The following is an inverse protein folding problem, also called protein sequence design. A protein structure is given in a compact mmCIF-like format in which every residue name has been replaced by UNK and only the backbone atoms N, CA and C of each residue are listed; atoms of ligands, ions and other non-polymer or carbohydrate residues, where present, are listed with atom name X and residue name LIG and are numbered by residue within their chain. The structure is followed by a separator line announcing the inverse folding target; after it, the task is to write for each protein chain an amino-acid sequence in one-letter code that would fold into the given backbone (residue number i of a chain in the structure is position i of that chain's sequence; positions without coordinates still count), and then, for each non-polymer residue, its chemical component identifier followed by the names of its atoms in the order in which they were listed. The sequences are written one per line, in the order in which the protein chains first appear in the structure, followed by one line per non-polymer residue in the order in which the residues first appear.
data_IF_221517423392
#
_entry.id   IF_221517423392
#
_cell.length_a   1.000
_cell.length_b   1.000
_cell.length_c   1.000
_cell.angle_alpha   90.00
_cell.angle_beta   90.00
_cell.angle_gamma   90.00
#
_symmetry.space_group_name_H-M   'P 1'
#
loop_
_entity.id
_entity.type
_entity.pdbx_description
1 polymer ?
#
# COMPACT_ATOMS: atom_id res chain seq x y z
N UNK A 1 -17.64 0.69 -6.32
CA UNK A 1 -16.71 0.61 -6.71
C UNK A 1 -15.10 1.20 -7.01
N UNK A 2 -15.26 2.87 -7.03
CA UNK A 2 -13.75 3.18 -6.54
C UNK A 2 -13.06 2.57 -5.75
N UNK A 3 -13.79 2.63 -4.28
CA UNK A 3 -12.88 2.45 -3.05
C UNK A 3 -13.04 0.70 -3.00
N UNK A 4 -13.40 -0.14 -3.90
CA UNK A 4 -13.03 -1.60 -3.29
C UNK A 4 -11.76 -1.31 -4.89
N UNK A 5 -11.35 -1.02 -5.70
CA UNK A 5 -10.39 -1.11 -6.72
C UNK A 5 -9.16 0.13 -6.08
N UNK A 6 -9.63 0.77 -5.02
CA UNK A 6 -8.38 1.75 -4.37
C UNK A 6 -7.90 1.18 -3.35
N UNK A 7 -8.92 0.51 -2.36
CA UNK A 7 -8.25 -0.81 -1.07
C UNK A 7 -7.36 -1.44 -2.20
N UNK A 8 -8.04 -2.54 -3.01
CA UNK A 8 -7.31 -3.36 -3.83
C UNK A 8 -5.92 -2.97 -4.49
N UNK A 9 -5.79 -1.10 -4.94
CA UNK A 9 -4.60 -1.26 -5.80
C UNK A 9 -3.45 -0.78 -4.35
N UNK A 10 -4.10 -0.39 -3.39
CA UNK A 10 -3.23 -0.69 -2.00
C UNK A 10 -2.97 -1.72 -1.82
N UNK A 11 -3.30 -2.53 -1.57
CA UNK A 11 -2.96 -3.38 -1.17
C UNK A 11 -1.73 -4.32 -2.59
N UNK A 12 -1.68 -3.90 -3.90
CA UNK A 12 -0.67 -3.86 -4.70
C UNK A 12 0.48 -3.08 -4.35
N UNK A 13 -0.14 -2.26 -3.94
CA UNK A 13 1.63 -1.31 -3.48
C UNK A 13 1.88 -2.08 -2.66
N UNK A 14 1.90 -2.73 -1.35
CA UNK A 14 2.73 -3.58 -0.46
C UNK A 14 3.23 -4.76 -1.18
N UNK A 15 2.75 -5.18 -2.20
CA UNK A 15 3.42 -6.21 -3.45
C UNK A 15 4.31 -5.73 -3.79
N UNK A 16 4.03 -4.72 -4.32
CA UNK A 16 5.32 -3.98 -5.21
C UNK A 16 6.01 -3.39 -4.19
N UNK A 17 5.76 -2.88 -3.14
CA UNK A 17 6.81 -1.98 -2.24
C UNK A 17 7.84 -3.78 -1.55
N UNK A 18 7.51 -4.43 -1.45
CA UNK A 18 7.95 -5.41 -0.30
C UNK A 18 9.19 -6.47 -1.55
N UNK A 19 8.69 -6.58 -2.46
CA UNK A 19 8.88 -6.96 -4.11
C UNK A 19 10.40 -6.26 -4.14
N UNK A 20 10.13 -4.86 -4.10
CA UNK A 20 11.29 -3.80 -4.76
C UNK A 20 12.35 -4.28 -3.23
N UNK A 21 11.85 -4.61 -2.44
CA UNK A 21 12.78 -4.14 -1.08
C UNK A 21 13.79 -5.59 -1.52
N UNK A 22 12.98 -6.78 -2.00
CA UNK A 22 13.74 -8.36 -2.13
C UNK A 22 14.68 -8.04 -3.19
N UNK A 23 14.26 -7.03 -4.26
CA UNK A 23 14.82 -7.13 -5.58
C UNK A 23 16.52 -7.20 -5.61
N UNK A 24 17.07 -6.52 -4.12
CA UNK A 24 18.43 -5.95 -3.71
C UNK A 24 19.47 -5.29 -5.38
N UNK A 25 18.12 -4.55 -5.07
CA UNK A 25 18.73 -3.27 -6.26
C UNK A 25 17.84 -4.02 -7.45
N UNK A 26 17.55 -4.38 -7.53
CA UNK A 26 16.99 -5.53 -9.00
C UNK A 26 17.69 -6.09 -9.76
N UNK A 27 18.92 -6.98 -8.76
CA UNK A 27 19.51 -7.37 -9.50
C UNK A 27 19.03 -9.13 -9.23
N UNK A 28 18.14 -8.97 -8.79
CA UNK A 28 17.42 -10.66 -8.75
C UNK A 28 15.83 -10.27 -9.55
N UNK A 29 15.95 -11.66 -10.46
CA UNK A 29 15.13 -10.97 -11.37
C UNK A 29 13.34 -11.51 -10.69
N UNK A 30 13.23 -12.30 -9.83
CA UNK A 30 11.77 -12.89 -9.86
C UNK A 30 11.22 -11.43 -8.90
N UNK A 31 12.05 -11.25 -8.13
CA UNK A 31 11.37 -9.65 -7.44
C UNK A 31 11.11 -8.89 -7.99
N UNK A 32 12.40 -8.33 -8.79
CA UNK A 32 12.15 -7.42 -9.70
C UNK A 32 10.60 -7.43 -10.64
N UNK A 33 10.75 -8.45 -11.55
CA UNK A 33 8.92 -8.55 -12.00
C UNK A 33 8.16 -8.55 -12.00
N UNK A 34 7.98 -9.13 -10.46
CA UNK A 34 6.87 -8.89 -9.43
C UNK A 34 6.38 -7.79 -9.36
N UNK A 35 7.90 -6.57 -8.62
CA UNK A 35 7.69 -5.26 -8.76
C UNK A 35 6.50 -4.43 -10.06
N UNK A 36 7.53 -5.02 -11.00
CA UNK A 36 6.91 -4.05 -12.55
C UNK A 36 5.30 -4.97 -12.38
N UNK A 37 4.68 -5.95 -12.32
CA UNK A 37 3.57 -6.22 -12.83
C UNK A 37 2.70 -5.89 -11.88
N UNK A 38 3.03 -5.77 -10.31
CA UNK A 38 2.33 -5.01 -9.22
C UNK A 38 2.03 -3.53 -9.38
N UNK A 39 3.35 -2.68 -9.68
CA UNK A 39 3.37 -1.63 -9.88
C UNK A 39 2.32 -1.07 -10.79
N UNK A 40 2.70 -1.77 -12.38
CA UNK A 40 1.38 -1.47 -12.99
C UNK A 40 0.18 -1.57 -12.72
N UNK A 41 -0.79 -2.45 -12.19
CA UNK A 41 -1.68 -2.89 -11.66
C UNK A 41 -1.85 -2.09 -10.41
N UNK A 42 -1.36 -1.87 -9.91
CA UNK A 42 -1.55 -0.87 -8.51
C UNK A 42 -1.78 0.33 -8.74
N UNK A 43 -0.86 1.27 -9.87
CA UNK A 43 -0.63 2.35 -10.43
C UNK A 43 -2.01 2.64 -10.98
N UNK A 44 -2.37 1.65 -12.31
CA UNK A 44 -3.73 2.02 -13.19
C UNK A 44 -4.72 1.65 -12.51
N UNK A 45 -5.19 1.06 -11.42
CA UNK A 45 -6.18 0.72 -9.94
C UNK A 45 -6.25 2.42 -9.38
N UNK A 46 -5.07 2.89 -9.64
CA UNK A 46 -5.15 4.12 -8.74
C UNK A 46 -5.54 5.63 -9.97
N UNK A 47 -5.38 5.18 -10.86
CA UNK A 47 -5.75 6.16 -11.63
C UNK A 47 -7.15 5.72 -11.75
N UNK A 48 -7.23 4.71 -11.76
CA UNK A 48 -9.31 4.50 -12.07
C UNK A 48 -10.13 5.26 -11.01
N UNK A 49 -9.75 5.08 -9.57
CA UNK A 49 -10.28 5.44 -8.45
C UNK A 49 -10.63 6.80 -8.60
N UNK A 50 -9.40 7.43 -9.42
CA UNK A 50 -9.30 9.07 -9.07
C UNK A 50 -10.00 9.77 -10.10
N UNK A 51 -10.84 9.12 -10.85
CA UNK A 51 -11.85 9.46 -11.77
C UNK A 51 -13.01 9.88 -11.48
N UNK A 52 -13.19 9.27 -10.04
CA UNK A 52 -14.54 9.26 -9.19
C UNK A 52 -14.42 9.62 -7.96
N UNK A 53 -13.09 9.94 -7.21
CA UNK A 53 -12.61 10.07 -5.95
C UNK A 53 -11.73 11.62 -5.89
N UNK A 54 -11.80 12.41 -5.27
CA UNK A 54 -11.05 13.43 -5.53
C UNK A 54 -9.33 12.73 -5.18
N UNK A 55 -8.40 13.50 -5.94
CA UNK A 55 -6.97 13.16 -5.86
C UNK A 55 -6.45 13.20 -4.52
N UNK A 56 -7.01 13.93 -4.17
CA UNK A 56 -5.88 13.56 -2.59
C UNK A 56 -6.45 12.61 -1.43
N UNK A 57 -7.45 12.68 -1.92
CA UNK A 57 -8.51 11.46 -0.95
C UNK A 57 -7.78 10.34 -1.86
N UNK A 58 -7.91 9.62 -2.90
CA UNK A 58 -7.31 8.70 -3.09
C UNK A 58 -6.01 8.34 -3.50
N UNK A 59 -5.18 9.36 -3.33
CA UNK A 59 -3.88 9.22 -2.93
C UNK A 59 -3.28 8.52 -1.61
N UNK A 60 -3.83 9.59 -0.87
CA UNK A 60 -3.63 9.36 0.88
C UNK A 60 -4.28 7.81 1.08
N UNK A 61 -5.51 7.62 0.88
CA UNK A 61 -5.71 5.99 0.81
C UNK A 61 -4.97 4.92 0.47
N UNK A 62 -4.28 5.39 -0.67
CA UNK A 62 -3.54 4.32 -1.66
C UNK A 62 -2.38 4.21 -0.64
N UNK A 63 -1.99 5.06 -0.34
CA UNK A 63 -0.56 5.49 0.67
C UNK A 63 -0.74 4.77 1.83
N UNK A 64 -1.46 5.20 2.65
CA UNK A 64 -1.93 4.62 3.96
C UNK A 64 -2.03 2.70 3.83
N UNK A 65 -3.05 2.47 2.94
CA UNK A 65 -3.37 0.84 2.89
C UNK A 65 -1.96 0.35 2.47
N UNK A 66 -1.38 0.80 1.34
CA UNK A 66 0.19 -0.03 1.02
C UNK A 66 1.22 0.16 2.41
N UNK A 67 1.00 1.49 3.17
CA UNK A 67 2.38 1.17 4.17
C UNK A 67 1.34 0.37 5.59
N UNK A 68 0.59 0.49 5.85
CA UNK A 68 0.05 -0.52 7.01
C UNK A 68 0.37 -1.63 6.73
N UNK A 69 -0.31 -2.34 5.33
CA UNK A 69 0.04 -3.55 5.02
C UNK A 69 1.72 -4.07 4.64
N UNK A 70 2.94 -3.10 4.53
CA UNK A 70 4.07 -3.26 4.06
C UNK A 70 4.54 -3.32 5.33
N UNK A 71 4.53 -2.13 6.12
CA UNK A 71 4.98 -2.62 7.73
C UNK A 71 4.41 -3.97 7.95
N UNK A 72 2.75 -3.82 8.43
CA UNK A 72 2.53 -5.21 8.67
C UNK A 72 3.36 -6.47 8.17
N UNK A 73 3.18 -6.41 6.87
CA UNK A 73 4.31 -8.11 6.66
C UNK A 73 5.57 -7.93 6.96
N UNK A 74 6.32 -6.56 6.76
CA UNK A 74 7.61 -6.81 7.39
C UNK A 74 7.57 -7.61 8.86
N UNK A 75 6.89 -6.70 9.51
CA UNK A 75 6.27 -7.39 11.04
C UNK A 75 6.64 -9.22 11.27
N UNK A 76 5.31 -9.54 10.40
CA UNK A 76 5.56 -10.37 10.61
C UNK A 76 6.20 -11.29 10.01
N UNK A 77 7.15 -11.66 9.19
CA UNK A 77 8.35 -11.64 8.60
C UNK A 77 9.89 -11.85 9.11
N UNK A 78 9.56 -10.92 10.27
CA UNK A 78 10.58 -10.64 11.16
C UNK A 78 11.88 -9.71 10.41
N UNK A 79 11.31 -8.81 9.22
CA UNK A 79 12.13 -7.58 8.45
C UNK A 79 12.26 -6.79 9.69
N UNK A 80 11.31 -6.26 10.56
CA UNK A 80 11.20 -5.19 11.04
C UNK A 80 10.79 -5.67 12.40
N UNK A 81 11.15 -5.04 13.88
CA UNK A 81 10.58 -5.46 14.85
C UNK A 81 9.48 -4.08 15.30
N UNK A 82 8.81 -5.24 15.47
CA UNK A 82 7.25 -4.90 16.32
C UNK A 82 7.62 -3.50 17.53
N UNK A 83 7.28 -2.82 17.64
CA UNK A 83 6.52 -2.14 19.21
C UNK A 83 5.61 -1.71 19.56
N UNK A 84 4.93 -1.61 20.95
CA UNK A 84 3.90 -0.32 20.86
C UNK A 84 3.62 0.60 20.51
N UNK A 85 4.55 1.71 20.06
CA UNK A 85 5.14 2.88 19.49
C UNK A 85 4.41 2.57 18.00
N UNK A 86 5.26 1.62 17.20
CA UNK A 86 4.96 1.46 15.86
C UNK A 86 3.34 0.59 15.87
N UNK A 87 2.97 0.16 16.82
CA UNK A 87 1.49 -0.72 16.52
C UNK A 87 0.47 0.91 16.71
N UNK A 88 1.00 1.36 17.39
CA UNK A 88 -0.23 2.91 17.86
C UNK A 88 0.11 3.25 16.72
N UNK A 89 1.00 4.08 16.07
CA UNK A 89 1.05 5.02 14.68
C UNK A 89 0.83 4.14 13.54
N UNK A 90 0.75 2.37 13.75
CA UNK A 90 0.04 1.99 12.43
C UNK A 90 -1.30 1.98 12.38
N UNK A 91 -2.12 1.99 13.41
CA UNK A 91 -3.37 2.12 14.03
C UNK A 91 -3.82 3.55 14.11
N UNK A 92 -2.80 4.45 14.00
CA UNK A 92 -3.63 5.72 13.66
C UNK A 92 -3.76 6.18 12.49
N UNK A 93 -2.99 5.28 11.30
CA UNK A 93 -2.78 5.61 9.51
C UNK A 93 -4.57 4.54 9.64
N UNK A 94 -4.73 3.86 10.05
CA UNK A 94 -5.59 3.07 9.69
C UNK A 94 -6.97 3.76 10.31
N UNK A 95 -6.97 4.44 11.22
CA UNK A 95 -7.87 5.34 11.72
C UNK A 95 -8.27 6.87 10.44
N UNK A 96 -7.10 7.36 9.85
CA UNK A 96 -7.20 8.10 8.82
C UNK A 96 -7.84 7.71 7.50
N UNK A 97 -7.48 6.35 7.40
CA UNK A 97 -8.20 5.94 6.17
C UNK A 97 -9.65 5.99 6.38
N UNK A 98 -9.96 5.23 7.45
CA UNK A 98 -11.49 5.38 7.64
C UNK A 98 -11.92 6.67 8.17
N UNK A 99 -11.87 7.57 8.63
CA UNK A 99 -12.09 8.77 8.53
C UNK A 99 -12.44 9.61 7.28
N UNK A 100 -11.28 9.40 6.36
CA UNK A 100 -11.30 9.96 5.14
C UNK A 100 -12.45 9.54 4.28
N UNK A 101 -13.03 8.21 4.47
CA UNK A 101 -13.98 7.22 3.77
C UNK A 101 -14.96 7.99 4.51
N UNK A 102 -15.19 8.05 5.40
CA UNK A 102 -16.82 8.49 6.79
C UNK A 102 -17.04 9.71 5.65
N UNK A 103 -15.62 10.89 5.98
CA UNK A 103 -16.39 12.56 5.12
C UNK A 103 -15.91 12.43 3.59
N UNK A 104 -15.69 11.80 2.94
CA UNK A 104 -16.12 11.83 1.40
C UNK A 104 -17.43 11.17 0.64
#
# INVERSE_FOLDING_TARGET
MAWLVLVTSGILEAVWATALSRSDGFSRLLPSLVFFVALTFSMSGLAFAMRSLPTGTSYAVWVGVGAVLTVGYAILTGDETSSPVKLMLIAGVVGCIVGLKMVS
#
